data_IF_524310448759
#
_entry.id   IF_524310448759
#
_cell.length_a   1.000
_cell.length_b   1.000
_cell.length_c   1.000
_cell.angle_alpha   90.00
_cell.angle_beta   90.00
_cell.angle_gamma   90.00
#
_symmetry.space_group_name_H-M   'P 1'
#
loop_
_entity.id
_entity.type
_entity.pdbx_description
1 polymer ?
#
# COMPACT_ATOMS: atom_id res chain seq x y z
N UNK A 1 -30.33 24.72 22.34
CA UNK A 1 -28.98 24.69 22.70
C UNK A 1 -27.93 24.78 23.65
N UNK A 2 -28.95 24.42 24.87
CA UNK A 2 -28.28 23.48 26.30
C UNK A 2 -28.15 22.14 26.12
N UNK A 3 -29.22 21.54 25.09
CA UNK A 3 -29.46 20.09 24.89
C UNK A 3 -28.05 19.48 23.98
N UNK A 4 -27.77 20.33 23.12
CA UNK A 4 -26.53 19.97 22.26
C UNK A 4 -25.06 20.11 22.81
N UNK A 5 -25.15 21.03 23.50
CA UNK A 5 -23.69 20.97 24.00
C UNK A 5 -23.12 19.73 25.25
N UNK A 6 -24.76 19.80 26.48
CA UNK A 6 -24.34 18.47 27.24
C UNK A 6 -23.83 17.01 26.11
N UNK A 7 -24.68 17.02 24.87
CA UNK A 7 -24.42 15.88 24.41
C UNK A 7 -22.49 15.85 23.77
N UNK A 8 -22.08 16.85 23.67
CA UNK A 8 -20.69 17.19 23.49
C UNK A 8 -19.99 17.06 24.67
N UNK A 9 -20.16 17.29 25.29
CA UNK A 9 -19.49 16.94 26.67
C UNK A 9 -19.14 15.85 27.44
N UNK A 10 -20.53 15.08 27.19
CA UNK A 10 -20.64 13.54 27.35
C UNK A 10 -19.75 12.85 26.16
N UNK A 11 -19.47 13.11 25.39
CA UNK A 11 -18.80 12.55 24.03
C UNK A 11 -17.42 12.85 24.46
N UNK A 12 -17.07 14.23 24.53
CA UNK A 12 -15.35 14.07 25.17
C UNK A 12 -15.12 13.45 26.41
N UNK A 13 -16.16 13.44 27.31
CA UNK A 13 -15.64 12.69 28.27
C UNK A 13 -15.42 11.11 28.60
N UNK A 14 -16.52 10.35 27.40
CA UNK A 14 -15.90 8.96 27.02
C UNK A 14 -14.66 8.38 26.28
N UNK A 15 -14.08 9.78 25.70
CA UNK A 15 -12.77 9.51 24.96
C UNK A 15 -11.71 9.32 25.38
N UNK A 16 -11.52 10.20 26.93
CA UNK A 16 -10.91 10.17 27.76
C UNK A 16 -10.17 9.13 28.65
N UNK A 17 -11.74 8.29 29.01
CA UNK A 17 -11.78 6.95 30.09
C UNK A 17 -10.88 5.76 29.69
N UNK A 18 -11.22 5.52 27.84
CA UNK A 18 -10.47 4.45 27.58
C UNK A 18 -8.89 4.40 27.26
N UNK A 19 -8.37 5.70 27.57
CA UNK A 19 -6.32 5.69 27.71
C UNK A 19 -5.78 5.35 28.42
N UNK A 20 -6.11 3.73 28.77
CA UNK A 20 -5.35 2.95 29.61
C UNK A 20 -3.84 2.54 28.79
N UNK A 21 -2.93 3.61 29.08
CA UNK A 21 -1.66 3.47 28.94
C UNK A 21 -1.20 1.91 28.93
N UNK A 22 -1.02 1.06 28.26
CA UNK A 22 -0.30 -0.25 28.50
C UNK A 22 1.54 0.09 28.52
N UNK A 23 2.47 -0.57 29.55
CA UNK A 23 3.60 -0.22 29.61
C UNK A 23 4.22 -0.80 28.06
N UNK A 24 4.70 -0.32 27.51
CA UNK A 24 5.71 -0.64 25.68
C UNK A 24 6.47 -1.95 26.37
N UNK A 25 6.29 -3.25 25.62
CA UNK A 25 6.97 -4.28 25.98
C UNK A 25 8.61 -4.16 25.18
N UNK A 26 9.46 -3.99 25.90
CA UNK A 26 10.82 -3.75 25.54
C UNK A 26 10.89 -4.13 23.88
N UNK A 27 11.03 -3.50 23.26
CA UNK A 27 11.59 -3.84 21.75
C UNK A 27 13.08 -4.02 22.08
N UNK A 28 12.91 -5.46 21.76
CA UNK A 28 14.77 -6.33 21.90
C UNK A 28 14.85 -6.40 20.29
N UNK A 29 15.45 -5.89 19.57
CA UNK A 29 16.10 -5.90 18.15
C UNK A 29 16.84 -7.30 18.13
N UNK A 30 16.49 -8.50 17.36
CA UNK A 30 15.86 -9.23 16.94
C UNK A 30 16.79 -10.09 15.49
N UNK A 31 16.75 -9.34 14.73
CA UNK A 31 17.43 -8.88 13.38
C UNK A 31 18.44 -7.42 13.42
N UNK A 32 19.97 -7.90 13.26
CA UNK A 32 20.61 -7.20 12.85
C UNK A 32 20.91 -6.92 11.20
N UNK A 33 20.29 -6.30 10.44
CA UNK A 33 20.45 -5.73 9.32
C UNK A 33 21.89 -5.81 9.05
N UNK A 34 21.98 -6.85 8.04
CA UNK A 34 23.12 -6.54 7.42
C UNK A 34 23.30 -5.70 6.99
N UNK A 35 24.68 -5.12 7.01
CA UNK A 35 25.45 -3.88 5.75
C UNK A 35 25.01 -4.10 4.63
N UNK A 36 24.26 -3.01 3.70
CA UNK A 36 24.14 -3.02 2.51
C UNK A 36 25.42 -3.47 1.48
N UNK A 37 25.29 -4.68 0.82
CA UNK A 37 26.57 -4.92 0.07
C UNK A 37 27.10 -3.57 -0.85
N UNK A 38 28.38 -2.84 -0.68
CA UNK A 38 28.68 -1.55 -1.51
C UNK A 38 28.29 -2.09 -3.28
N UNK A 39 28.33 -2.92 -3.43
CA UNK A 39 28.08 -3.45 -4.71
C UNK A 39 26.84 -4.82 -4.71
N UNK A 40 25.63 -4.30 -5.60
CA UNK A 40 24.16 -4.45 -5.54
C UNK A 40 24.31 -5.88 -6.00
N UNK A 41 23.39 -6.78 -6.01
CA UNK A 41 23.84 -8.60 -6.62
C UNK A 41 22.89 -8.01 -7.97
N UNK A 42 22.93 -9.14 -8.43
CA UNK A 42 21.66 -9.60 -9.76
C UNK A 42 20.84 -9.74 -9.41
N UNK A 43 21.01 -10.82 -8.10
CA UNK A 43 19.21 -11.04 -7.36
C UNK A 43 18.45 -9.83 -6.86
N UNK A 44 19.34 -9.13 -6.22
CA UNK A 44 19.15 -7.41 -5.39
C UNK A 44 18.46 -7.01 -6.18
N UNK A 45 18.83 -6.40 -8.10
CA UNK A 45 18.37 -5.82 -9.08
C UNK A 45 17.06 -6.26 -9.52
N UNK A 46 16.87 -7.62 -9.92
CA UNK A 46 16.15 -8.64 -10.24
C UNK A 46 14.37 -8.47 -9.01
N UNK A 47 14.73 -8.28 -7.68
CA UNK A 47 13.85 -8.04 -7.01
C UNK A 47 13.77 -6.56 -6.96
N UNK A 48 14.18 -6.00 -7.39
CA UNK A 48 13.83 -4.17 -6.92
C UNK A 48 13.50 -4.02 -8.25
N UNK A 49 13.51 -4.86 -9.73
CA UNK A 49 12.95 -4.61 -10.96
C UNK A 49 11.67 -5.11 -10.44
N UNK A 50 11.12 -6.28 -10.34
CA UNK A 50 10.14 -6.67 -10.04
C UNK A 50 9.17 -6.16 -9.21
N UNK A 51 9.72 -5.78 -7.95
CA UNK A 51 8.83 -4.89 -7.05
C UNK A 51 8.16 -3.22 -7.83
N UNK A 52 9.32 -2.75 -8.28
CA UNK A 52 9.10 -1.73 -8.91
C UNK A 52 7.86 -1.87 -9.89
N UNK A 53 8.15 -2.97 -10.54
CA UNK A 53 7.02 -3.39 -11.50
C UNK A 53 5.88 -3.40 -11.32
N UNK A 54 5.40 -4.01 -10.08
CA UNK A 54 4.61 -4.27 -9.20
C UNK A 54 3.80 -3.10 -8.84
N UNK A 55 4.63 -2.28 -8.16
CA UNK A 55 4.49 -0.95 -7.45
C UNK A 55 3.89 -0.03 -8.69
N UNK A 56 4.62 0.05 -10.00
CA UNK A 56 4.22 1.14 -10.72
C UNK A 56 2.55 0.53 -11.23
N UNK A 57 2.07 -0.56 -11.53
CA UNK A 57 1.17 -0.98 -11.98
C UNK A 57 -0.15 -1.07 -10.93
N UNK A 58 -1.23 0.05 -11.46
CA UNK A 58 -2.45 -0.33 -10.09
C UNK A 58 -3.02 -1.67 -9.61
N UNK A 59 -3.29 -2.39 -10.88
CA UNK A 59 -3.52 -3.64 -10.97
C UNK A 59 -2.68 -4.73 -10.12
N UNK A 60 -1.26 -4.89 -10.55
CA UNK A 60 -0.32 -5.61 -9.80
C UNK A 60 -0.12 -5.05 -8.41
N UNK A 61 -0.40 -3.64 -8.23
CA UNK A 61 -0.42 -3.45 -6.66
C UNK A 61 -1.68 -3.48 -5.79
N UNK A 62 -2.62 -3.46 -6.47
CA UNK A 62 -3.94 -3.63 -5.68
C UNK A 62 -3.88 -5.12 -5.47
N UNK A 63 -3.60 -6.16 -6.53
CA UNK A 63 -3.80 -7.94 -6.62
C UNK A 63 -1.97 -8.05 -5.18
N UNK A 64 -1.49 -7.51 -4.96
CA UNK A 64 -0.73 -7.26 -4.22
C UNK A 64 -0.61 -7.44 -2.75
N UNK A 65 -1.87 -6.44 -2.73
CA UNK A 65 -2.19 -6.21 -1.27
C UNK A 65 -3.71 -7.06 -0.55
N UNK A 66 -4.18 -7.50 -1.73
CA UNK A 66 -5.09 -8.50 -1.81
C UNK A 66 -4.42 -9.95 -0.92
N UNK A 67 -3.28 -10.13 -1.39
CA UNK A 67 -2.94 -10.92 -1.78
C UNK A 67 -1.57 -11.24 0.14
N UNK A 68 -0.98 -10.51 0.45
CA UNK A 68 -0.08 -10.27 0.84
C UNK A 68 -0.60 -10.19 2.50
N UNK A 69 -0.20 -10.99 3.28
CA UNK A 69 -0.90 -10.89 4.98
C UNK A 69 -0.40 -10.28 5.38
N UNK A 70 0.59 -9.14 5.34
CA UNK A 70 1.31 -8.03 5.59
C UNK A 70 0.30 -6.84 6.07
N UNK A 71 0.12 -6.03 6.66
CA UNK A 71 -0.44 -4.64 6.36
C UNK A 71 -0.61 -3.52 5.32
N UNK A 72 -1.51 -3.26 5.08
CA UNK A 72 -1.00 -2.16 3.39
C UNK A 72 -0.19 -1.45 3.76
N UNK A 73 -0.07 -0.61 4.62
CA UNK A 73 1.41 0.20 5.05
C UNK A 73 2.42 0.05 4.60
N UNK A 74 2.71 -1.31 5.22
CA UNK A 74 3.88 -1.96 5.10
C UNK A 74 4.15 -2.51 3.68
N UNK A 75 3.16 -3.29 2.83
CA UNK A 75 3.32 -3.22 1.53
C UNK A 75 3.35 -2.60 0.63
N UNK A 76 2.84 -0.90 0.73
CA UNK A 76 3.17 0.07 0.40
C UNK A 76 4.41 0.43 0.40
N UNK A 77 4.93 0.56 1.54
CA UNK A 77 6.59 1.11 1.81
C UNK A 77 7.31 0.21 0.92
N UNK A 78 7.38 -1.39 0.75
CA UNK A 78 8.10 -1.98 0.26
C UNK A 78 8.27 -1.55 -1.33
N UNK A 79 7.02 -1.48 -1.96
CA UNK A 79 6.69 -1.18 -3.39
C UNK A 79 7.09 0.18 -3.56
N UNK A 80 7.00 1.40 -2.91
CA UNK A 80 7.43 2.42 -2.98
C UNK A 80 9.20 3.12 -2.93
N UNK A 81 9.85 2.42 -2.05
CA UNK A 81 10.54 1.84 -1.92
C UNK A 81 11.90 1.02 -2.85
N UNK A 82 10.95 0.17 -3.61
CA UNK A 82 11.65 -0.22 -4.67
C UNK A 82 11.79 0.70 -6.33
N UNK A 83 10.74 1.28 -6.10
CA UNK A 83 10.16 2.57 -7.10
C UNK A 83 11.33 3.44 -6.83
N UNK A 84 11.39 4.08 -5.72
CA UNK A 84 12.69 4.62 -5.74
C UNK A 84 14.21 4.27 -5.74
N UNK A 85 14.46 3.11 -5.79
CA UNK A 85 15.85 2.38 -5.98
C UNK A 85 16.08 2.30 -7.22
N UNK A 86 14.60 1.84 -8.15
CA UNK A 86 15.05 1.35 -9.68
C UNK A 86 15.99 2.45 -10.29
N UNK A 87 15.91 3.98 -10.16
CA UNK A 87 16.80 4.79 -11.50
C UNK A 87 17.81 4.58 -10.76
N UNK A 88 18.35 4.13 -9.65
CA UNK A 88 20.11 4.46 -9.27
C UNK A 88 20.21 2.83 -9.66
N UNK A 89 19.97 1.81 -10.26
CA UNK A 89 20.08 0.35 -10.29
C UNK A 89 19.78 0.49 -11.53
N UNK A 90 19.12 1.01 -12.69
CA UNK A 90 18.97 1.20 -13.61
C UNK A 90 20.09 2.21 -15.00
N UNK A 91 20.67 3.24 -14.22
CA UNK A 91 21.76 3.88 -14.46
C UNK A 91 22.93 3.40 -14.18
N UNK A 92 23.34 2.32 -13.48
CA UNK A 92 24.52 1.53 -13.11
C UNK A 92 25.08 0.93 -14.43
N UNK A 93 25.77 1.29 -15.39
CA UNK A 93 26.34 0.82 -16.18
C UNK A 93 26.97 -0.74 -15.93
N UNK A 94 27.52 -0.64 -15.01
CA UNK A 94 28.31 -1.88 -14.68
C UNK A 94 27.46 -3.07 -14.14
N UNK A 95 26.29 -3.06 -14.03
CA UNK A 95 25.63 -3.97 -13.02
C UNK A 95 24.86 -4.19 -14.31
N UNK A 96 24.17 -3.37 -15.16
CA UNK A 96 23.55 -3.97 -16.30
C UNK A 96 24.23 -4.96 -17.39
N UNK A 97 25.49 -4.26 -17.38
CA UNK A 97 26.39 -5.38 -18.11
C UNK A 97 26.81 -6.88 -17.96
N UNK A 98 26.77 -6.71 -16.17
CA UNK A 98 26.85 -7.76 -15.43
C UNK A 98 25.56 -8.87 -15.34
N UNK A 99 24.25 -8.36 -15.30
CA UNK A 99 23.38 -9.02 -14.95
C UNK A 99 22.11 -8.87 -15.71
N UNK A 100 22.22 -7.99 -17.15
CA UNK A 100 21.46 -7.63 -18.15
C UNK A 100 20.41 -6.90 -17.88
N UNK A 101 19.79 -6.46 -18.56
CA UNK A 101 18.30 -5.50 -18.71
C UNK A 101 17.30 -6.10 -17.47
N UNK A 102 17.50 -6.45 -16.61
CA UNK A 102 16.53 -7.34 -15.76
C UNK A 102 15.08 -6.09 -15.61
N UNK A 103 15.04 -5.14 -15.92
CA UNK A 103 14.01 -4.08 -15.78
C UNK A 103 12.94 -4.52 -16.73
N UNK A 104 13.53 -4.81 -18.40
CA UNK A 104 12.28 -5.21 -19.46
C UNK A 104 12.51 -6.72 -18.83
N UNK A 105 13.24 -7.90 -18.25
CA UNK A 105 12.18 -8.62 -18.27
C UNK A 105 11.18 -8.54 -16.92
N UNK A 106 11.44 -7.87 -15.59
CA UNK A 106 10.43 -7.77 -15.16
C UNK A 106 8.96 -7.57 -15.52
N UNK A 107 9.07 -6.46 -16.47
CA UNK A 107 7.66 -6.26 -17.38
C UNK A 107 7.29 -7.33 -17.77
N UNK A 108 7.81 -7.73 -18.61
CA UNK A 108 7.51 -9.09 -19.98
C UNK A 108 6.84 -10.08 -18.53
N UNK A 109 7.62 -10.81 -17.37
CA UNK A 109 7.52 -12.04 -16.60
C UNK A 109 6.34 -11.13 -15.64
N UNK A 110 6.09 -10.23 -15.56
CA UNK A 110 5.03 -9.76 -14.53
C UNK A 110 3.80 -10.07 -15.46
N UNK A 111 3.75 -9.19 -16.74
CA UNK A 111 2.24 -9.98 -17.56
C UNK A 111 1.93 -11.40 -17.57
N UNK A 112 2.94 -12.47 -17.62
CA UNK A 112 3.14 -13.76 -17.91
C UNK A 112 2.58 -14.20 -16.37
N UNK A 113 3.38 -13.77 -15.20
CA UNK A 113 2.32 -14.40 -14.03
C UNK A 113 1.59 -13.90 -13.78
N UNK A 114 0.68 -12.59 -14.41
CA UNK A 114 -0.43 -12.20 -14.14
C UNK A 114 -1.73 -13.23 -15.09
N UNK A 115 -1.42 -13.41 -15.86
CA UNK A 115 -2.12 -14.09 -16.59
C UNK A 115 -1.92 -15.51 -16.01
N UNK A 116 -1.24 -16.13 -14.96
CA UNK A 116 -1.35 -17.54 -14.12
C UNK A 116 -1.80 -17.35 -13.03
N UNK A 117 -2.23 -16.11 -12.91
CA UNK A 117 -2.96 -15.59 -11.67
C UNK A 117 -2.18 -15.51 -10.33
N UNK A 118 -0.94 -15.18 -10.54
CA UNK A 118 0.68 -14.92 -10.08
C UNK A 118 1.31 -13.68 -9.71
N UNK A 119 1.33 -12.91 -8.82
CA UNK A 119 2.31 -11.70 -8.35
C UNK A 119 2.90 -11.67 -7.09
N UNK A 120 4.30 -11.62 -7.76
CA UNK A 120 5.27 -11.63 -7.03
C UNK A 120 5.42 -13.72 -6.23
N UNK A 121 5.16 -13.50 -5.56
CA UNK A 121 5.22 -14.59 -4.54
C UNK A 121 3.75 -15.47 -4.22
N UNK A 122 3.27 -14.93 -4.98
CA UNK A 122 1.65 -14.83 -4.44
C UNK A 122 0.83 -15.65 -5.70
N UNK A 123 0.28 -16.95 -5.25
CA UNK A 123 -0.14 -17.69 -6.66
C UNK A 123 -1.83 -17.67 -6.05
N UNK A 124 -2.46 -18.31 -7.12
CA UNK A 124 -3.71 -18.46 -6.70
C UNK A 124 -5.08 -17.55 -6.62
N UNK A 125 -4.51 -16.06 -7.20
CA UNK A 125 -5.33 -15.24 -7.05
C UNK A 125 -6.45 -15.12 -7.29
N UNK A 126 -7.71 -14.88 -6.09
CA UNK A 126 -9.08 -14.80 -6.67
C UNK A 126 -9.06 -14.20 -8.38
N UNK A 127 -10.09 -14.69 -9.16
CA UNK A 127 -11.00 -13.52 -10.23
C UNK A 127 -11.08 -12.36 -9.77
N UNK A 128 -11.13 -11.12 -10.71
CA UNK A 128 -11.01 -9.99 -9.83
C UNK A 128 -13.02 -9.83 -9.96
N UNK A 129 -13.37 -9.77 -8.46
CA UNK A 129 -14.64 -9.62 -8.36
C UNK A 129 -15.15 -8.05 -9.10
N UNK A 130 -16.57 -8.50 -9.69
CA UNK A 130 -17.17 -7.03 -10.47
C UNK A 130 -17.80 -6.49 -9.42
N UNK A 131 -17.41 -5.02 -9.63
CA UNK A 131 -17.43 -3.67 -8.23
C UNK A 131 -18.47 -3.97 -7.82
N UNK A 132 -18.93 -3.93 -7.12
CA UNK A 132 -20.32 -3.99 -6.71
C UNK A 132 -20.83 -2.56 -6.88
N UNK A 133 -20.96 -1.97 -7.87
CA UNK A 133 -21.39 -0.32 -7.98
C UNK A 133 -23.03 -0.64 -8.72
N UNK A 134 -23.49 -0.49 -7.59
CA UNK A 134 -25.23 -0.38 -7.74
C UNK A 134 -25.77 1.00 -7.49
N UNK A 135 -27.28 1.39 -7.66
CA UNK A 135 -27.45 2.50 -7.32
C UNK A 135 -27.26 2.97 -6.18
N UNK A 136 -27.19 2.16 -5.03
CA UNK A 136 -27.03 2.03 -3.76
C UNK A 136 -25.94 3.74 -3.00
N UNK A 137 -24.70 3.37 -4.18
CA UNK A 137 -23.54 3.92 -3.91
C UNK A 137 -24.05 5.68 -4.04
N UNK A 138 -24.72 5.95 -5.30
CA UNK A 138 -25.37 7.24 -5.45
C UNK A 138 -25.83 7.65 -4.86
N UNK A 139 -26.87 7.00 -4.08
CA UNK A 139 -27.57 7.50 -3.04
C UNK A 139 -26.56 7.85 -1.64
N UNK A 140 -25.57 6.80 -1.16
CA UNK A 140 -24.34 7.62 -0.21
C UNK A 140 -23.87 8.95 -0.59
N UNK A 141 -23.11 8.34 -1.69
CA UNK A 141 -22.54 9.51 -2.46
C UNK A 141 -23.69 11.02 -2.11
N UNK A 142 -24.96 11.25 -2.66
CA UNK A 142 -25.18 12.16 -3.03
C UNK A 142 -26.03 12.62 -1.22
N UNK A 143 -26.34 11.88 -0.46
CA UNK A 143 -26.85 12.49 0.89
C UNK A 143 -25.20 12.44 1.61
N UNK A 144 -24.17 12.61 1.68
CA UNK A 144 -23.13 13.12 2.26
C UNK A 144 -22.58 14.38 1.12
N UNK A 145 -22.99 14.60 0.30
CA UNK A 145 -23.34 15.43 -0.46
C UNK A 145 -23.87 16.74 -0.50
N UNK A 146 -25.57 16.29 0.19
CA UNK A 146 -26.28 17.50 0.06
C UNK A 146 -25.88 17.81 1.66
N UNK A 147 -25.68 16.69 2.83
CA UNK A 147 -25.30 17.26 4.55
C UNK A 147 -24.14 18.07 4.63
N UNK A 148 -23.44 17.89 3.69
CA UNK A 148 -22.01 18.86 3.34
C UNK A 148 -22.94 20.39 2.50
N UNK A 149 -23.28 20.09 1.59
CA UNK A 149 -23.35 20.70 0.90
C UNK A 149 -24.53 22.13 1.59
N UNK A 150 -25.59 21.57 2.49
CA UNK A 150 -26.40 22.13 3.32
C UNK A 150 -25.96 22.61 4.21
N UNK A 151 -24.79 22.25 5.07
CA UNK A 151 -24.08 23.04 6.11
C UNK A 151 -23.29 24.40 5.55
N UNK A 152 -23.20 24.52 4.20
CA UNK A 152 -22.47 25.87 4.14
C UNK A 152 -22.84 26.57 3.44
N UNK A 153 -24.41 26.36 2.98
CA UNK A 153 -25.30 27.23 2.45
C UNK A 153 -26.10 27.98 4.12
N UNK A 154 -25.99 27.17 4.56
CA UNK A 154 -27.17 27.60 6.05
C UNK A 154 -25.40 28.48 7.12
N UNK A 155 -24.71 28.52 7.08
CA UNK A 155 -23.64 29.42 7.36
C UNK A 155 -23.91 30.46 6.86
N UNK A 156 -24.26 31.58 7.74
CA UNK A 156 -24.41 33.26 7.44
C UNK A 156 -23.27 33.99 6.72
#
# INVERSE_FOLDING_TARGET
>A
MQHFFLAQLLLAVAVVATAIEKPPAAVVVRQTTPAPPTIMSCPEYSRIANLSTIGKNSTYRATFFAASPNGNHYNAEVLDNAILQLPAVILNQALNEACGNLTALAIVEAERNFTQRTVAQFSDIPLPEPLKTGPLIAIVCGSVAMFMGVTWVAMP
#
